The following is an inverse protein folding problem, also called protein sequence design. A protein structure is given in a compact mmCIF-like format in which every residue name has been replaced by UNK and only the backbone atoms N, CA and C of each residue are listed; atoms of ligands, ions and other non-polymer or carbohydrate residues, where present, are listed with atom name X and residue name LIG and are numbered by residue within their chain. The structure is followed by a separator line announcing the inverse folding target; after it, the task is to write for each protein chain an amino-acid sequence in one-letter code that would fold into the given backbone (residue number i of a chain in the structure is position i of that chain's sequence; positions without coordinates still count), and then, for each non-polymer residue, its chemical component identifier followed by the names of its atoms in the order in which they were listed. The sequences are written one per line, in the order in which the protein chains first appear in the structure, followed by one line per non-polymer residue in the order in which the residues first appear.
data_IF_209025260901
#
_entry.id   IF_209025260901
#
_cell.length_a   1.000
_cell.length_b   1.000
_cell.length_c   1.000
_cell.angle_alpha   90.00
_cell.angle_beta   90.00
_cell.angle_gamma   90.00
#
_symmetry.space_group_name_H-M   'P 1'
#
loop_
_entity.id
_entity.type
_entity.pdbx_description
1 polymer ?
#
# COMPACT_ATOMS: atom_id res chain seq x y z
N UNK A 1 13.52 11.90 -11.44
CA UNK A 1 13.02 11.62 -10.17
C UNK A 1 11.53 11.57 -10.53
N UNK A 2 10.93 10.22 -9.14
CA UNK A 2 9.76 10.17 -9.33
C UNK A 2 8.98 11.03 -8.31
N UNK A 3 8.33 11.97 -8.26
CA UNK A 3 7.24 12.67 -7.85
C UNK A 3 5.69 12.29 -6.80
N UNK A 4 5.82 10.95 -7.44
CA UNK A 4 4.55 10.34 -7.45
C UNK A 4 4.59 8.76 -6.69
N UNK A 5 3.82 8.48 -5.65
CA UNK A 5 4.13 7.19 -5.16
C UNK A 5 3.11 6.42 -5.61
N UNK A 6 3.58 4.64 -6.35
CA UNK A 6 2.70 3.81 -6.92
C UNK A 6 2.64 2.52 -5.82
N UNK A 7 1.62 1.94 -6.23
CA UNK A 7 1.40 0.62 -5.65
C UNK A 7 2.41 -0.04 -4.85
N UNK A 8 3.54 -0.17 -5.98
CA UNK A 8 4.60 -1.02 -6.00
C UNK A 8 5.51 -0.03 -5.16
N UNK A 9 5.50 0.90 -4.49
CA UNK A 9 6.19 1.64 -3.76
C UNK A 9 5.84 1.32 -2.22
N UNK A 10 5.00 1.29 -2.35
CA UNK A 10 4.24 0.85 -0.94
C UNK A 10 4.58 -0.72 -0.67
N UNK A 11 4.70 -1.39 -2.02
CA UNK A 11 4.42 -3.04 -1.58
C UNK A 11 6.23 -3.03 -1.54
N UNK A 12 7.10 -2.41 -1.89
CA UNK A 12 8.33 -2.29 -1.62
C UNK A 12 8.91 -2.18 -0.42
N UNK A 13 8.07 -0.71 0.53
CA UNK A 13 8.43 -0.29 1.31
C UNK A 13 7.79 -1.25 2.82
N UNK A 14 6.95 -2.26 2.81
CA UNK A 14 6.24 -2.99 3.41
C UNK A 14 6.28 -4.37 3.03
N UNK A 15 6.99 -4.83 2.39
CA UNK A 15 7.84 -6.33 1.87
C UNK A 15 6.56 -6.77 1.63
N UNK A 16 5.62 -6.73 0.78
CA UNK A 16 4.59 -7.17 0.10
C UNK A 16 4.37 -7.60 -1.02
N UNK A 17 3.36 -8.05 -1.61
CA UNK A 17 3.02 -7.94 -3.01
C UNK A 17 2.34 -6.96 -3.34
N UNK A 18 2.69 -6.56 -4.69
CA UNK A 18 2.17 -5.48 -5.24
C UNK A 18 0.35 -6.08 -5.22
N UNK A 19 -0.10 -7.00 -5.60
CA UNK A 19 -1.51 -7.14 -5.62
C UNK A 19 -2.33 -7.31 -4.12
N UNK A 20 -1.40 -7.42 -3.23
CA UNK A 20 -2.01 -7.05 -1.64
C UNK A 20 -1.97 -5.84 -1.09
N UNK A 21 -1.21 -5.25 -1.92
CA UNK A 21 -1.40 -3.65 -1.15
C UNK A 21 -2.76 -3.49 -2.07
N UNK A 22 -2.56 -3.49 -3.17
CA UNK A 22 -4.17 -3.25 -4.52
C UNK A 22 -5.28 -3.73 -3.94
N UNK A 23 -5.24 -4.52 -3.29
CA UNK A 23 -6.17 -5.58 -2.97
C UNK A 23 -6.56 -4.74 -1.56
N UNK A 24 -5.68 -4.00 -0.74
CA UNK A 24 -6.11 -3.31 0.48
C UNK A 24 -6.48 -2.13 0.64
N UNK A 25 -6.08 -1.20 -0.91
CA UNK A 25 -6.27 -0.19 -1.05
C UNK A 25 -7.86 0.18 -1.82
N UNK A 26 -8.56 -1.01 -2.30
CA UNK A 26 -9.78 -1.37 -3.13
C UNK A 26 -10.81 -1.67 -2.21
N UNK A 27 -10.50 -2.17 -1.11
CA UNK A 27 -11.65 -2.16 -0.29
C UNK A 27 -12.09 -3.88 -0.39
N UNK A 28 -10.95 -4.74 -1.06
CA UNK A 28 -10.77 -6.18 -1.13
C UNK A 28 -10.71 -6.82 0.06
N UNK A 29 -10.91 -7.65 -0.21
CA UNK A 29 -10.44 -8.73 1.90
C UNK A 29 -9.26 -8.95 2.29
N UNK A 30 -8.64 -8.40 2.84
CA UNK A 30 -7.61 -8.70 3.18
C UNK A 30 -7.42 -8.48 4.57
N UNK A 31 -6.25 -9.37 5.50
CA UNK A 31 -6.49 -8.95 6.40
C UNK A 31 -6.56 -7.50 7.22
N UNK A 32 -7.20 -7.39 8.45
CA UNK A 32 -6.70 -5.89 9.45
C UNK A 32 -5.43 -5.29 9.23
N UNK A 33 -4.92 -6.30 9.76
CA UNK A 33 -3.22 -5.98 10.03
C UNK A 33 -2.86 -5.09 8.99
N UNK A 34 -2.58 -6.47 7.68
CA UNK A 34 -2.37 -6.28 6.60
C UNK A 34 -3.12 -4.90 5.89
N UNK A 35 -4.57 -4.40 5.72
CA UNK A 35 -4.54 -3.50 5.70
C UNK A 35 -4.62 -2.05 6.17
N UNK A 36 -4.02 -1.87 7.29
CA UNK A 36 -3.63 -1.28 8.30
C UNK A 36 -2.39 -0.56 7.90
N UNK A 37 -1.72 -1.97 7.91
CA UNK A 37 -0.05 -1.23 7.34
C UNK A 37 -0.14 -0.85 6.20
N UNK A 38 -0.95 -0.79 5.10
CA UNK A 38 -0.86 -0.16 3.63
C UNK A 38 -1.32 0.83 3.92
N UNK A 39 -2.51 1.22 4.60
CA UNK A 39 -3.01 2.57 4.54
C UNK A 39 -2.10 3.44 5.30
N UNK A 40 -1.74 3.14 6.63
CA UNK A 40 -0.51 3.94 6.99
C UNK A 40 0.77 4.15 6.57
N UNK A 41 1.24 3.37 5.55
CA UNK A 41 2.24 3.39 4.55
C UNK A 41 1.67 4.36 4.01
N UNK A 42 0.45 3.92 3.22
CA UNK A 42 -0.16 5.21 2.07
C UNK A 42 0.11 6.70 2.38
N UNK A 43 -0.06 6.52 3.83
CA UNK A 43 -0.52 8.04 4.24
C UNK A 43 0.77 8.67 4.65
N UNK A 44 1.52 7.92 5.30
CA UNK A 44 3.28 8.42 5.28
C UNK A 44 3.65 8.51 4.02
N UNK A 45 4.06 7.81 3.07
CA UNK A 45 4.23 8.01 1.22
C UNK A 45 4.02 9.04 1.09
N UNK A 46 2.72 9.35 1.17
CA UNK A 46 1.84 10.40 0.05
C UNK A 46 1.33 10.21 -0.76
N UNK A 47 0.85 8.95 -0.48
CA UNK A 47 -0.18 7.97 -1.89
C UNK A 47 -1.40 9.11 -1.83
N UNK A 48 -1.42 8.98 -3.49
CA UNK A 48 -2.77 9.97 -3.61
C UNK A 48 -4.05 8.50 -4.75
#
# INVERSE_FOLDING_TARGET
MKNTVTIQDIADALGMSRNTVSKALNGKYVPVKTRNAVISAAIEMGYK
#
